data_IF_263495916761
#
_entry.id   IF_263495916761
#
_cell.length_a   1.000
_cell.length_b   1.000
_cell.length_c   1.000
_cell.angle_alpha   90.00
_cell.angle_beta   90.00
_cell.angle_gamma   90.00
#
_symmetry.space_group_name_H-M   'P 1'
#
loop_
_entity.id
_entity.type
_entity.pdbx_description
1 polymer ?
#
# COMPACT_ATOMS: atom_id res chain seq x y z
N UNK A 1 -54.93 20.06 28.80
CA UNK A 1 -53.80 20.51 27.91
C UNK A 1 -53.53 19.15 27.18
N UNK A 2 -53.89 19.00 26.08
CA UNK A 2 -53.14 18.18 25.26
C UNK A 2 -51.89 18.22 24.95
N UNK A 3 -50.86 17.05 25.49
CA UNK A 3 -49.60 17.14 25.44
C UNK A 3 -49.45 17.01 23.79
N UNK A 4 -48.44 17.22 23.07
CA UNK A 4 -48.47 17.24 21.50
C UNK A 4 -47.88 15.86 21.80
N UNK A 5 -47.63 14.19 21.77
CA UNK A 5 -46.71 13.43 22.04
C UNK A 5 -45.76 13.82 20.13
N UNK A 6 -45.82 14.28 19.37
CA UNK A 6 -44.91 14.28 18.09
C UNK A 6 -43.65 15.19 18.83
N UNK A 7 -43.78 15.73 19.91
CA UNK A 7 -42.85 16.57 20.86
C UNK A 7 -41.85 15.71 21.79
N UNK A 8 -42.00 14.50 21.89
CA UNK A 8 -41.63 13.94 22.62
C UNK A 8 -40.28 13.00 22.59
N UNK A 9 -38.84 14.09 23.17
CA UNK A 9 -37.71 13.86 22.62
C UNK A 9 -37.24 12.25 22.59
N UNK A 10 -37.54 11.54 23.46
CA UNK A 10 -37.23 9.91 23.86
C UNK A 10 -37.86 9.20 22.65
N UNK A 11 -38.96 9.71 21.79
CA UNK A 11 -39.23 8.91 20.71
C UNK A 11 -38.03 9.48 19.33
N UNK A 12 -37.94 10.77 19.24
CA UNK A 12 -36.62 11.17 18.33
C UNK A 12 -35.19 11.04 18.42
N UNK A 13 -35.17 10.66 20.07
CA UNK A 13 -33.35 9.55 20.46
C UNK A 13 -33.32 8.44 19.33
N UNK A 14 -33.98 7.63 19.20
CA UNK A 14 -33.60 6.48 18.41
C UNK A 14 -33.90 6.65 17.32
N UNK A 15 -34.36 7.35 16.62
CA UNK A 15 -34.03 7.82 14.97
C UNK A 15 -32.73 8.56 14.81
N UNK A 16 -32.53 9.48 15.90
CA UNK A 16 -31.27 10.33 15.87
C UNK A 16 -30.03 9.19 15.67
N UNK A 17 -29.97 8.15 16.86
CA UNK A 17 -29.22 7.17 16.91
C UNK A 17 -29.27 6.89 15.37
N UNK A 18 -29.98 6.03 14.98
CA UNK A 18 -30.30 5.63 13.73
C UNK A 18 -29.40 6.25 12.61
N UNK A 19 -29.68 7.57 12.16
CA UNK A 19 -29.19 8.55 11.48
C UNK A 19 -27.56 8.82 11.74
N UNK A 20 -27.49 9.16 12.85
CA UNK A 20 -26.28 9.04 12.75
C UNK A 20 -25.17 7.82 12.87
N UNK A 21 -25.93 6.56 13.26
CA UNK A 21 -25.08 5.34 12.49
C UNK A 21 -25.26 5.52 11.23
N UNK A 22 -26.00 5.89 10.25
CA UNK A 22 -25.84 5.60 8.82
C UNK A 22 -24.47 6.77 8.61
N UNK A 23 -24.79 7.19 9.01
CA UNK A 23 -23.79 8.66 8.77
C UNK A 23 -22.23 8.60 8.96
N UNK A 24 -22.14 7.78 10.19
CA UNK A 24 -20.81 7.08 10.31
C UNK A 24 -20.31 6.05 9.47
N UNK A 25 -21.07 5.53 8.85
CA UNK A 25 -21.32 4.45 8.34
C UNK A 25 -20.66 4.93 7.03
N UNK A 26 -21.47 5.57 6.91
CA UNK A 26 -21.41 6.55 5.33
C UNK A 26 -20.03 7.71 5.15
N UNK A 27 -19.46 7.80 6.19
CA UNK A 27 -18.14 8.35 6.48
C UNK A 27 -17.02 7.74 6.50
N UNK A 28 -16.70 6.64 7.14
CA UNK A 28 -16.36 5.41 7.10
C UNK A 28 -15.67 4.90 5.14
N UNK A 29 -17.09 4.61 5.04
CA UNK A 29 -17.00 3.92 3.50
C UNK A 29 -16.24 5.21 2.35
N UNK A 30 -17.23 6.56 2.82
CA UNK A 30 -15.72 7.90 1.88
C UNK A 30 -14.61 7.65 2.06
N UNK A 31 -13.80 7.56 3.50
CA UNK A 31 -12.43 7.49 3.62
C UNK A 31 -12.59 6.53 3.14
N UNK A 32 -12.81 5.35 3.10
CA UNK A 32 -12.04 4.09 2.53
C UNK A 32 -11.76 4.52 0.50
N UNK A 33 -12.97 4.61 0.71
CA UNK A 33 -12.98 5.26 -1.17
C UNK A 33 -11.70 6.36 -1.39
N UNK A 34 -11.78 7.06 -0.36
CA UNK A 34 -10.58 8.17 -1.13
C UNK A 34 -9.25 7.91 -0.69
N UNK A 35 -9.03 6.76 0.33
CA UNK A 35 -7.94 6.10 0.50
C UNK A 35 -7.01 5.05 -0.98
N UNK A 36 -8.33 4.59 -1.00
CA UNK A 36 -8.59 3.54 -2.79
C UNK A 36 -7.64 4.60 -3.39
N UNK A 37 -8.83 5.90 -4.14
CA UNK A 37 -8.69 6.51 -4.94
C UNK A 37 -6.99 7.23 -4.72
N UNK A 38 -6.90 7.51 -3.66
CA UNK A 38 -5.09 8.09 -3.38
C UNK A 38 -3.85 6.69 -3.81
N UNK A 39 -4.77 5.29 -3.46
CA UNK A 39 -3.44 4.08 -4.03
C UNK A 39 -4.01 4.07 -5.03
N UNK A 40 -5.02 4.25 -6.14
CA UNK A 40 -5.22 3.74 -7.56
C UNK A 40 -4.37 5.02 -8.05
N UNK A 41 -4.21 6.05 -7.72
CA UNK A 41 -3.09 7.22 -8.38
C UNK A 41 -2.04 7.31 -8.70
N UNK A 42 -1.76 6.32 -6.94
CA UNK A 42 -0.07 6.60 -6.52
C UNK A 42 0.47 5.25 -7.73
N UNK A 43 -0.25 3.95 -7.56
CA UNK A 43 0.01 2.88 -8.80
C UNK A 43 -0.16 3.07 -10.43
N UNK A 44 -1.18 4.09 -10.95
CA UNK A 44 -0.97 4.55 -12.19
C UNK A 44 0.14 5.42 -12.15
N UNK A 45 0.15 6.53 -11.55
CA UNK A 45 1.54 7.71 -11.88
C UNK A 45 2.83 7.29 -11.72
N UNK A 46 2.95 6.57 -10.64
CA UNK A 46 4.31 6.25 -10.28
C UNK A 46 4.95 5.04 -10.65
N UNK A 47 3.95 4.19 -10.82
CA UNK A 47 4.56 2.57 -11.57
C UNK A 47 4.41 2.58 -13.33
N UNK A 48 3.09 3.55 -13.76
CA UNK A 48 2.76 2.86 -14.81
C UNK A 48 2.19 2.15 -14.77
N UNK A 49 0.93 1.41 -14.04
CA UNK A 49 0.45 0.95 -13.87
C UNK A 49 -0.97 1.10 -14.33
N UNK A 50 -1.43 -0.69 -15.32
CA UNK A 50 -2.94 0.31 -16.05
C UNK A 50 -4.11 -0.74 -14.94
N UNK A 51 -4.17 0.14 -14.10
CA UNK A 51 -5.45 0.10 -13.46
C UNK A 51 -6.85 0.15 -14.21
N UNK A 52 -7.43 -1.06 -14.20
CA UNK A 52 -8.61 -1.10 -14.59
C UNK A 52 -9.77 -1.19 -13.97
N UNK A 53 -9.76 -1.48 -12.41
CA UNK A 53 -10.36 -1.29 -11.36
C UNK A 53 -10.50 -0.38 -11.22
N UNK A 54 -11.99 0.53 -10.91
CA UNK A 54 -12.29 2.18 -10.09
C UNK A 54 -12.01 2.02 -8.22
N UNK A 55 -11.99 3.17 -8.19
CA UNK A 55 -11.77 3.54 -6.80
C UNK A 55 -12.09 3.22 -5.70
N UNK A 56 -13.98 2.67 -6.19
CA UNK A 56 -14.64 2.50 -5.22
C UNK A 56 -14.33 0.45 -5.48
N UNK A 57 -14.24 0.14 -6.95
CA UNK A 57 -14.24 -1.23 -6.40
C UNK A 57 -12.64 -1.67 -5.54
N UNK A 58 -11.78 -0.96 -6.02
CA UNK A 58 -10.22 -1.29 -4.87
C UNK A 58 -10.61 -0.82 -3.27
N UNK A 59 -11.81 0.36 -3.28
CA UNK A 59 -11.79 0.41 -1.63
C UNK A 59 -12.87 -0.95 -1.11
N UNK A 60 -13.55 -1.36 -1.96
CA UNK A 60 -14.48 -2.58 -1.53
C UNK A 60 -13.53 -3.81 -1.64
N UNK A 61 -12.38 -3.91 -2.07
CA UNK A 61 -11.57 -5.05 -1.59
C UNK A 61 -10.85 -4.78 -0.20
N UNK A 62 -10.35 -3.58 0.01
CA UNK A 62 -9.97 -3.03 1.00
C UNK A 62 -10.53 -3.34 2.20
N UNK A 63 -11.45 -3.08 2.49
CA UNK A 63 -12.69 -2.97 3.40
C UNK A 63 -13.45 -4.41 3.44
N UNK A 64 -13.49 -5.04 2.30
CA UNK A 64 -13.60 -6.85 2.52
C UNK A 64 -12.39 -7.65 3.18
N UNK A 65 -11.55 -7.02 2.91
CA UNK A 65 -10.08 -7.58 3.65
C UNK A 65 -9.96 -7.17 5.15
N UNK A 66 -10.15 -5.95 5.83
CA UNK A 66 -10.54 -5.71 6.95
C UNK A 66 -11.27 -6.36 7.78
N UNK A 67 -12.65 -6.52 7.21
CA UNK A 67 -13.68 -7.11 7.44
C UNK A 67 -13.55 -8.81 7.63
N UNK A 68 -12.80 -9.41 6.72
CA UNK A 68 -13.01 -10.93 6.74
C UNK A 68 -11.63 -11.21 7.71
N UNK A 69 -10.80 -10.02 8.46
CA UNK A 69 -9.66 -10.35 8.92
C UNK A 69 -8.24 -11.03 8.10
N UNK A 70 -8.48 -10.90 7.35
CA UNK A 70 -7.25 -11.58 6.14
C UNK A 70 -5.92 -11.12 7.10
N UNK A 71 -5.03 -11.97 7.25
CA UNK A 71 -3.61 -12.09 7.55
C UNK A 71 -2.82 -12.41 6.75
N UNK A 72 -1.42 -13.01 7.13
CA UNK A 72 -0.26 -13.23 6.13
C UNK A 72 -0.89 -14.27 5.10
N UNK A 73 -1.46 -14.95 5.14
CA UNK A 73 -1.43 -16.00 3.88
C UNK A 73 -2.45 -15.40 2.85
N UNK A 74 -2.63 -14.16 2.90
CA UNK A 74 -3.82 -13.58 1.98
C UNK A 74 -3.06 -11.97 1.56
N UNK A 75 -1.88 -11.80 1.78
CA UNK A 75 -1.17 -11.26 0.95
C UNK A 75 -0.80 -11.23 -0.17
N UNK A 76 -0.37 -12.08 -0.92
CA UNK A 76 -0.57 -12.50 -2.45
C UNK A 76 -1.41 -12.29 -2.71
N UNK A 77 -3.09 -12.84 -2.17
CA UNK A 77 -4.47 -13.04 -2.77
C UNK A 77 -4.86 -11.54 -2.85
N UNK A 78 -4.47 -10.64 -1.69
CA UNK A 78 -5.08 -9.21 -2.13
C UNK A 78 -3.88 -8.23 -3.28
N UNK A 79 -3.08 -8.71 -3.15
CA UNK A 79 -2.01 -7.77 -4.05
C UNK A 79 -2.80 -8.28 -5.26
N UNK A 80 -2.79 -10.00 -5.71
CA UNK A 80 -3.21 -10.24 -6.71
C UNK A 80 -4.56 -9.80 -7.37
N UNK A 81 -5.50 -9.45 -6.25
CA UNK A 81 -6.97 -8.57 -6.86
C UNK A 81 -6.87 -7.08 -6.90
N UNK A 82 -5.70 -6.48 -6.91
CA UNK A 82 -5.79 -4.91 -7.25
C UNK A 82 -4.66 -4.60 -8.14
N UNK A 83 -3.86 -5.67 -8.30
CA UNK A 83 -2.67 -5.41 -9.48
C UNK A 83 -1.98 -6.50 -10.12
N UNK A 84 -1.56 -6.96 -11.21
CA UNK A 84 -1.06 -7.85 -11.58
C UNK A 84 0.66 -7.48 -11.78
N UNK A 85 1.37 -7.27 -10.68
CA UNK A 85 2.68 -7.76 -10.29
C UNK A 85 3.86 -8.36 -10.90
N UNK A 86 3.23 -9.72 -12.27
CA UNK A 86 4.08 -10.34 -12.42
C UNK A 86 4.93 -9.59 -14.00
N UNK A 87 4.72 -8.44 -14.64
CA UNK A 87 5.61 -7.74 -15.48
C UNK A 87 6.10 -6.95 -14.86
N UNK A 88 6.57 -6.73 -13.41
CA UNK A 88 7.11 -5.52 -12.69
C UNK A 88 8.22 -6.60 -12.40
N UNK A 89 9.47 -5.29 -12.41
CA UNK A 89 10.71 -5.79 -12.06
C UNK A 89 11.01 -5.64 -10.47
N UNK A 90 11.73 -5.91 -9.70
CA UNK A 90 11.91 -6.49 -8.00
C UNK A 90 11.66 -4.84 -7.53
N UNK A 91 12.20 -4.11 -8.01
CA UNK A 91 11.53 -2.56 -7.58
C UNK A 91 10.53 -2.01 -7.21
N UNK A 92 9.89 -2.21 -8.55
CA UNK A 92 8.02 -2.17 -9.04
C UNK A 92 7.61 -2.96 -8.35
N UNK A 93 8.07 -4.04 -7.63
CA UNK A 93 7.28 -5.15 -6.95
C UNK A 93 7.03 -4.60 -5.67
N UNK A 94 8.24 -4.15 -5.16
CA UNK A 94 8.95 -3.68 -3.51
C UNK A 94 7.93 -2.46 -3.41
N UNK A 95 7.88 -1.62 -4.35
CA UNK A 95 7.03 -0.37 -4.64
C UNK A 95 5.42 -0.61 -4.30
N UNK A 96 5.19 -1.62 -5.08
CA UNK A 96 3.21 -2.03 -5.30
C UNK A 96 3.04 -2.46 -3.77
N UNK A 97 3.82 -3.22 -3.40
CA UNK A 97 3.69 -3.78 -1.86
C UNK A 97 4.06 -2.53 -0.36
N UNK A 98 4.57 -1.62 -0.79
CA UNK A 98 4.54 -0.54 0.00
C UNK A 98 3.53 0.35 -0.03
N UNK A 99 3.04 1.07 -1.54
CA UNK A 99 1.84 1.61 -1.37
C UNK A 99 0.55 0.94 -1.01
N UNK A 100 0.15 -0.74 -1.20
CA UNK A 100 -0.49 -0.82 -0.72
C UNK A 100 -0.55 -1.58 0.80
N UNK A 101 0.16 -1.67 1.89
CA UNK A 101 1.09 -1.33 3.14
C UNK A 101 0.49 -0.01 3.40
N UNK A 102 0.62 0.76 2.79
CA UNK A 102 0.46 2.30 3.13
C UNK A 102 -0.63 2.81 3.22
N UNK A 103 -1.77 2.19 2.14
CA UNK A 103 -3.19 2.51 1.86
C UNK A 103 -3.77 1.26 3.11
N UNK A 104 -3.33 0.49 3.07
CA UNK A 104 -4.25 -0.37 4.38
C UNK A 104 -3.78 0.13 5.91
N UNK A 105 -3.00 0.49 6.40
CA UNK A 105 -2.32 1.26 7.67
C UNK A 105 -3.46 2.46 8.12
N UNK A 106 -3.57 3.20 6.52
CA UNK A 106 -4.55 4.42 6.90
C UNK A 106 -6.08 4.32 7.24
N UNK A 107 -6.32 2.82 6.96
CA UNK A 107 -8.10 2.39 7.09
C UNK A 107 -8.55 2.67 8.70
N UNK A 108 -9.62 2.95 8.46
CA UNK A 108 -10.11 3.57 10.26
C UNK A 108 -9.70 2.26 10.93
N UNK A 109 -9.43 2.54 12.49
CA UNK A 109 -9.16 1.19 13.01
C UNK A 109 -10.43 0.31 13.52
N UNK A 110 -11.93 1.45 13.33
CA UNK A 110 -13.09 0.85 13.67
C UNK A 110 -13.71 -0.24 13.00
N UNK A 111 -13.07 -0.22 11.76
CA UNK A 111 -13.15 -1.62 10.51
C UNK A 111 -12.39 -2.87 10.73
N UNK A 112 -11.82 -2.83 12.09
CA UNK A 112 -10.93 -3.96 12.97
C UNK A 112 -11.30 -4.27 14.02
N UNK A 113 -12.39 -5.21 14.43
CA UNK A 113 -13.15 -5.53 15.38
C UNK A 113 -11.53 -5.95 16.22
N UNK A 114 -11.63 -6.15 17.39
CA UNK A 114 -10.72 -6.31 18.74
C UNK A 114 -10.05 -8.13 18.45
N UNK A 115 -10.88 -8.75 18.02
CA UNK A 115 -10.69 -10.36 17.53
C UNK A 115 -9.90 -10.45 16.40
N UNK A 116 -9.65 -9.25 15.64
CA UNK A 116 -9.35 -9.51 13.80
C UNK A 116 -8.20 -8.60 14.01
N UNK A 117 -7.75 -7.61 15.25
CA UNK A 117 -6.63 -6.47 15.49
C UNK A 117 -4.95 -7.99 15.19
N UNK A 118 -5.08 -8.78 15.74
CA UNK A 118 -4.00 -9.64 15.14
C UNK A 118 -3.88 -10.13 13.79
N UNK A 119 -4.94 -10.20 13.23
CA UNK A 119 -4.64 -10.72 11.67
C UNK A 119 -4.25 -9.57 10.73
N UNK A 120 -5.08 -8.06 11.55
CA UNK A 120 -4.14 -6.61 10.93
C UNK A 120 -2.53 -6.75 10.89
N UNK A 121 -2.20 -7.20 12.56
CA UNK A 121 -0.62 -6.85 12.55
C UNK A 121 0.00 -8.11 11.05
N UNK A 122 -0.39 -9.30 11.22
CA UNK A 122 0.13 -9.84 10.62
C UNK A 122 -0.12 -10.04 9.18
N UNK A 123 -1.14 -9.34 8.52
CA UNK A 123 -0.83 -8.90 7.38
C UNK A 123 -0.14 -7.65 6.77
N UNK A 124 0.18 -6.41 7.75
CA UNK A 124 1.28 -5.56 7.76
C UNK A 124 2.68 -5.98 7.74
N UNK A 125 2.57 -6.85 8.55
CA UNK A 125 3.75 -7.73 8.61
C UNK A 125 4.50 -8.30 7.35
N UNK A 126 3.75 -8.90 6.88
CA UNK A 126 3.74 -9.58 5.77
C UNK A 126 3.90 -9.16 4.86
N UNK A 127 3.07 -7.83 4.07
CA UNK A 127 3.33 -6.54 3.19
C UNK A 127 4.68 -6.39 3.52
N UNK A 128 5.16 -6.30 4.48
CA UNK A 128 6.90 -5.68 5.27
C UNK A 128 7.74 -6.58 4.75
N UNK A 129 7.32 -7.62 4.95
CA UNK A 129 8.34 -8.73 4.65
C UNK A 129 8.39 -8.73 3.06
N UNK A 130 7.14 -8.69 2.35
CA UNK A 130 7.32 -8.78 0.87
C UNK A 130 8.54 -7.63 0.73
N UNK A 131 8.28 -6.39 1.09
CA UNK A 131 8.68 -5.20 0.36
C UNK A 131 10.36 -5.62 0.84
N UNK A 132 10.51 -5.74 2.31
CA UNK A 132 12.72 -6.25 2.07
C UNK A 132 12.65 -7.09 1.27
N UNK A 133 12.00 -8.49 0.96
CA UNK A 133 12.42 -9.23 0.20
C UNK A 133 12.83 -8.53 -1.39
N UNK A 134 12.07 -7.52 -2.14
CA UNK A 134 11.88 -7.18 -3.33
C UNK A 134 13.09 -5.64 -3.36
N UNK A 135 13.58 -5.24 -1.83
CA UNK A 135 14.45 -4.14 -1.83
C UNK A 135 16.11 -4.90 -1.80
N UNK A 136 15.86 -6.02 -1.46
CA UNK A 136 17.38 -7.05 -0.78
C UNK A 136 17.90 -7.22 -2.33
N UNK A 137 16.70 -7.80 -3.69
CA UNK A 137 16.86 -8.14 -4.89
C UNK A 137 17.09 -7.12 -5.95
N UNK A 138 16.88 -5.65 -5.66
CA UNK A 138 17.51 -4.61 -6.21
C UNK A 138 18.81 -4.24 -6.29
N UNK A 139 19.45 -4.57 -7.92
CA UNK A 139 20.86 -4.75 -8.27
C UNK A 139 21.51 -3.44 -7.64
N UNK A 140 22.42 -3.28 -6.34
CA UNK A 140 23.39 -2.28 -5.27
C UNK A 140 23.65 -1.64 -6.74
N UNK A 141 22.89 -0.23 -6.68
CA UNK A 141 23.09 1.02 -7.33
C UNK A 141 24.70 1.36 -6.78
N UNK A 142 25.34 1.14 -7.85
CA UNK A 142 27.24 0.88 -7.28
C UNK A 142 27.03 2.42 -6.56
N UNK A 143 27.55 1.88 -5.23
CA UNK A 143 28.21 2.91 -3.98
C UNK A 143 29.31 4.31 -4.81
N UNK A 144 29.26 5.21 -4.44
CA UNK A 144 29.92 6.12 -5.00
C UNK A 144 31.55 5.87 -4.57
N UNK A 145 31.61 5.06 -3.90
CA UNK A 145 32.89 4.47 -3.78
C UNK A 145 33.25 3.08 -4.52
N UNK A 146 32.02 2.40 -4.89
CA UNK A 146 32.48 1.49 -6.55
C UNK A 146 32.92 2.05 -7.70
N UNK A 147 31.95 2.92 -7.77
CA UNK A 147 32.01 3.61 -9.14
C UNK A 147 33.87 4.67 -8.94
N UNK A 148 33.74 5.05 -7.65
CA UNK A 148 35.74 5.78 -8.09
C UNK A 148 36.84 4.77 -8.21
N UNK A 149 36.31 3.44 -7.75
CA UNK A 149 37.01 1.98 -7.56
C UNK A 149 37.26 1.71 -9.02
N UNK A 150 36.31 1.28 -9.96
CA UNK A 150 36.36 1.44 -11.18
C UNK A 150 36.83 2.45 -11.67
N UNK A 151 36.68 3.98 -11.68
CA UNK A 151 37.57 4.81 -12.35
C UNK A 151 38.63 4.93 -12.19
N UNK A 152 39.44 4.30 -11.04
CA UNK A 152 41.05 4.32 -10.86
C UNK A 152 40.91 3.24 -11.51
N UNK A 153 40.79 2.09 -11.31
CA UNK A 153 40.93 0.60 -12.08
C UNK A 153 40.99 1.08 -13.76
N UNK A 154 40.26 1.68 -14.14
CA UNK A 154 40.35 1.82 -15.79
C UNK A 154 41.71 3.12 -16.08
N UNK A 155 41.41 4.43 -15.25
CA UNK A 155 42.75 4.82 -15.46
C UNK A 155 44.03 4.83 -15.27
N UNK A 156 44.32 3.31 -14.21
CA UNK A 156 45.31 2.38 -13.91
C UNK A 156 45.81 1.41 -15.16
N UNK A 157 45.08 0.80 -15.65
CA UNK A 157 44.90 -0.02 -16.70
C UNK A 157 45.41 0.87 -18.19
N UNK A 158 44.72 2.10 -17.99
CA UNK A 158 44.84 3.19 -19.32
C UNK A 158 46.53 3.56 -19.31
N UNK A 159 47.12 4.31 -18.04
CA UNK A 159 48.57 4.57 -18.11
C UNK A 159 49.74 3.26 -18.31
N UNK A 160 48.75 1.98 -17.83
CA UNK A 160 49.65 0.99 -18.37
C UNK A 160 49.88 0.63 -19.91
N UNK A 161 49.13 0.67 -20.36
CA UNK A 161 48.73 0.79 -22.14
C UNK A 161 49.34 1.57 -22.70
N UNK A 162 49.73 3.00 -22.41
CA UNK A 162 51.00 3.79 -22.68
C UNK A 162 51.79 3.72 -22.22
N UNK A 163 52.26 3.53 -21.17
CA UNK A 163 53.79 2.36 -20.78
C UNK A 163 54.29 1.62 -21.77
N UNK A 164 53.83 0.80 -21.82
CA UNK A 164 53.93 -0.57 -22.87
C UNK A 164 53.95 -0.10 -24.20
N UNK A 165 53.22 1.12 -24.88
CA UNK A 165 53.28 1.26 -26.16
C UNK A 165 54.61 2.13 -26.41
N UNK A 166 54.99 2.86 -25.46
CA UNK A 166 56.18 3.67 -25.62
C UNK A 166 57.52 3.15 -25.16
N UNK A 167 57.72 1.52 -24.80
CA UNK A 167 58.33 0.66 -24.85
C UNK A 167 58.89 -0.33 -25.50
N UNK A 168 57.86 -0.30 -27.37
CA UNK A 168 58.23 -0.86 -27.94
C UNK A 168 58.22 -0.05 -29.39
#
# INVERSE_FOLDING_TARGET
MKSDLRKNPHRSIGRYWLTMSDASAFTLVRSGIAIADELRVALCDKEKLLITQSSAELAVLMLTAAEAGWGKGKVAHLVSQMVDVRKLDNHGKGRVYLLIRDAMTRLPMILWPQEKMQMRRELLEELTRQINLYQDDAPSVMTRDEVRERQWRESVLAMRQRETRIRS
#
